data_IF_743009782452
#
_entry.id   IF_743009782452
#
_cell.length_a   1.000
_cell.length_b   1.000
_cell.length_c   1.000
_cell.angle_alpha   90.00
_cell.angle_beta   90.00
_cell.angle_gamma   90.00
#
_symmetry.space_group_name_H-M   'P 1'
#
loop_
_entity.id
_entity.type
_entity.pdbx_description
1 polymer ?
#
# COMPACT_ATOMS: atom_id res chain seq x y z
N UNK A 1 40.54 5.91 42.18
CA UNK A 1 39.19 5.93 42.58
C UNK A 1 38.16 6.30 41.51
N UNK A 2 37.88 5.35 40.25
CA UNK A 2 37.22 6.28 39.12
C UNK A 2 35.64 5.72 39.36
N UNK A 3 34.74 6.42 39.73
CA UNK A 3 33.39 6.13 39.79
C UNK A 3 33.21 6.03 38.52
N UNK A 4 33.12 4.76 38.01
CA UNK A 4 32.12 4.15 36.46
C UNK A 4 30.75 4.70 36.75
N UNK A 5 29.96 5.54 36.10
CA UNK A 5 29.09 6.16 35.64
C UNK A 5 28.29 5.51 35.52
N UNK A 6 27.32 4.20 36.03
CA UNK A 6 26.30 3.39 35.32
C UNK A 6 26.19 4.05 34.06
N UNK A 7 25.81 3.33 32.81
CA UNK A 7 25.34 3.07 31.64
C UNK A 7 23.66 3.51 31.67
N UNK A 8 23.04 4.64 31.38
CA UNK A 8 22.08 5.29 31.28
C UNK A 8 21.54 3.84 30.50
N UNK A 9 20.27 2.86 31.17
CA UNK A 9 19.92 1.74 29.95
C UNK A 9 18.82 2.47 28.65
N UNK A 10 19.55 2.05 27.64
CA UNK A 10 18.53 2.49 26.43
C UNK A 10 17.83 1.42 26.44
N UNK A 11 16.56 2.16 26.74
CA UNK A 11 14.93 1.49 26.69
C UNK A 11 15.09 1.35 25.24
N UNK A 12 15.40 -0.30 25.31
CA UNK A 12 14.62 -0.91 23.45
C UNK A 12 13.74 -0.41 23.89
N UNK A 13 12.81 0.36 22.57
CA UNK A 13 11.51 0.50 23.06
C UNK A 13 10.71 -0.88 22.91
N UNK A 14 10.07 -1.73 23.63
CA UNK A 14 9.19 -2.68 23.65
C UNK A 14 8.48 -3.08 22.40
N UNK A 15 9.19 -3.98 21.76
CA UNK A 15 8.51 -4.16 20.49
C UNK A 15 7.20 -4.78 20.27
N UNK A 16 6.45 -4.96 21.24
CA UNK A 16 5.23 -5.30 21.90
C UNK A 16 3.89 -3.94 21.99
N UNK A 17 5.49 -3.13 22.72
CA UNK A 17 4.41 -1.50 23.07
C UNK A 17 3.52 -1.04 21.86
N UNK A 18 2.62 -1.32 21.83
CA UNK A 18 1.21 -0.80 21.07
C UNK A 18 1.75 0.75 21.28
N UNK A 19 1.75 1.31 19.98
CA UNK A 19 1.84 3.02 19.95
C UNK A 19 0.16 3.95 19.46
N UNK A 20 0.71 4.86 19.70
CA UNK A 20 -0.65 6.27 19.69
C UNK A 20 -1.10 5.81 18.26
N UNK A 21 -1.92 5.25 17.84
CA UNK A 21 -2.11 5.50 15.73
C UNK A 21 -2.39 6.92 15.55
N UNK A 22 -2.85 7.29 16.15
CA UNK A 22 -3.44 9.53 15.72
C UNK A 22 -2.05 10.04 14.59
N UNK A 23 -0.65 9.65 15.23
CA UNK A 23 0.66 10.44 14.11
C UNK A 23 0.50 9.70 13.17
N UNK A 24 0.33 8.48 13.40
CA UNK A 24 0.43 7.35 11.95
C UNK A 24 -0.46 7.87 11.17
N UNK A 25 -1.84 7.48 11.51
CA UNK A 25 -3.24 8.27 10.75
C UNK A 25 -2.58 9.65 10.01
N UNK A 26 -2.04 10.16 10.37
CA UNK A 26 -1.66 11.70 9.99
C UNK A 26 -0.72 11.64 8.56
N UNK A 27 0.14 10.85 9.70
CA UNK A 27 1.08 10.65 8.55
C UNK A 27 1.14 10.34 7.03
N UNK A 28 0.18 8.68 7.05
CA UNK A 28 -0.61 8.16 6.15
C UNK A 28 -1.15 9.34 5.16
N UNK A 29 -2.24 10.05 5.68
CA UNK A 29 -2.56 10.71 5.10
C UNK A 29 -2.03 12.16 4.19
N UNK A 30 -0.53 12.33 5.02
CA UNK A 30 0.24 13.11 4.23
C UNK A 30 1.11 12.57 3.00
N UNK A 31 1.20 11.68 3.19
CA UNK A 31 1.89 10.52 2.11
C UNK A 31 0.46 10.49 1.15
N UNK A 32 -0.54 10.33 1.01
CA UNK A 32 -1.56 10.15 -0.02
C UNK A 32 -1.86 11.38 -0.62
N UNK A 33 -1.97 12.29 0.31
CA UNK A 33 -2.10 13.80 -0.58
C UNK A 33 -0.93 14.44 -1.36
N UNK A 34 0.37 13.68 -0.77
CA UNK A 34 1.28 14.54 -1.42
C UNK A 34 1.60 13.42 -2.52
N UNK A 35 1.88 12.41 -2.63
CA UNK A 35 1.71 11.14 -3.79
C UNK A 35 0.73 10.78 -4.77
N UNK A 36 -0.59 11.81 -4.43
CA UNK A 36 -1.77 11.15 -5.04
C UNK A 36 -2.29 10.41 -5.36
N UNK A 37 -1.94 9.34 -4.86
CA UNK A 37 -2.07 7.95 -4.35
C UNK A 37 -3.55 7.41 -4.08
N UNK A 38 -4.07 6.74 -4.23
CA UNK A 38 -5.22 6.05 -3.49
C UNK A 38 -4.42 5.46 -2.22
N UNK A 39 -5.48 5.20 -1.30
CA UNK A 39 -4.74 4.35 0.25
C UNK A 39 -4.39 2.61 -0.41
N UNK A 40 -4.70 1.97 -0.98
CA UNK A 40 -4.53 1.28 -1.66
C UNK A 40 -3.44 0.68 -2.43
N UNK A 41 -2.89 1.75 -2.74
CA UNK A 41 -1.62 1.84 -3.83
C UNK A 41 -0.56 1.74 -2.24
N UNK A 42 -1.02 2.95 -1.12
CA UNK A 42 -0.13 3.20 -0.33
C UNK A 42 0.10 1.63 0.48
N UNK A 43 -0.61 1.02 1.21
CA UNK A 43 -0.86 -0.31 1.33
C UNK A 43 0.25 -1.44 1.18
N UNK A 44 0.04 -1.54 -0.65
CA UNK A 44 1.33 -2.26 -1.15
C UNK A 44 2.64 -1.97 -1.10
N UNK A 45 2.70 -0.11 -1.22
CA UNK A 45 3.72 0.35 -1.15
C UNK A 45 4.38 0.39 0.32
N UNK A 46 3.67 0.42 1.52
CA UNK A 46 4.71 0.70 2.36
C UNK A 46 4.49 -1.39 3.11
N UNK A 47 4.08 -2.29 2.15
CA UNK A 47 3.94 -3.40 2.86
C UNK A 47 3.18 -3.85 3.47
N UNK A 48 1.93 -3.21 3.82
CA UNK A 48 1.10 -3.12 5.06
C UNK A 48 -0.10 -4.17 4.14
N UNK A 49 -1.33 -4.37 5.04
CA UNK A 49 -2.22 -5.46 4.44
C UNK A 49 -3.16 -4.35 3.87
N UNK A 50 -4.34 -4.37 2.98
CA UNK A 50 -5.09 -3.49 2.32
C UNK A 50 -5.83 -3.47 4.27
N UNK A 51 -6.68 -4.25 4.76
CA UNK A 51 -7.15 -4.29 6.06
C UNK A 51 -6.75 -3.42 6.76
N UNK A 52 -5.30 -3.83 7.11
CA UNK A 52 -4.65 -2.69 8.04
C UNK A 52 -4.56 -1.17 7.91
N UNK A 53 -4.50 -1.18 6.52
CA UNK A 53 -4.28 0.18 5.88
C UNK A 53 -5.94 1.32 6.10
N UNK A 54 -6.92 0.65 6.01
CA UNK A 54 -8.14 0.79 5.96
C UNK A 54 -8.84 1.54 7.01
N UNK A 55 -8.18 0.42 7.77
CA UNK A 55 -8.84 0.49 9.51
C UNK A 55 -8.09 1.48 9.97
N UNK A 56 -6.73 1.48 9.51
CA UNK A 56 -5.94 3.10 10.55
C UNK A 56 -6.54 4.13 9.84
N UNK A 57 -6.97 4.07 8.64
CA UNK A 57 -7.17 5.52 7.69
C UNK A 57 -8.80 5.85 8.06
N UNK A 58 -9.58 4.57 8.02
CA UNK A 58 -11.48 4.86 7.99
C UNK A 58 -11.81 4.70 9.66
N UNK A 59 -10.57 3.48 10.30
CA UNK A 59 -11.46 2.77 11.06
C UNK A 59 -12.21 1.64 10.89
N UNK A 60 -12.51 1.23 12.57
CA UNK A 60 -13.56 -0.40 11.83
C UNK A 60 -15.07 0.20 13.30
N UNK A 61 -15.86 -0.59 12.60
CA UNK A 61 -17.18 -0.35 12.83
C UNK A 61 -17.80 1.08 13.21
N UNK A 62 -16.98 2.16 12.09
CA UNK A 62 -17.56 3.52 12.36
C UNK A 62 -16.58 4.25 13.93
N UNK A 63 -15.77 3.24 14.84
CA UNK A 63 -14.59 3.44 16.01
C UNK A 63 -12.99 4.16 15.07
N UNK A 64 -12.72 4.80 15.37
CA UNK A 64 -10.89 5.33 14.55
C UNK A 64 -10.24 4.23 15.71
N UNK A 65 -9.07 3.67 15.35
CA UNK A 65 -7.72 2.63 15.75
C UNK A 65 -7.15 3.40 16.45
N UNK A 66 -7.22 3.26 17.81
CA UNK A 66 -6.09 4.09 18.94
C UNK A 66 -4.85 3.65 18.95
N UNK A 67 -4.87 2.24 18.54
CA UNK A 67 -2.88 2.04 18.62
C UNK A 67 -2.69 0.85 17.64
N UNK A 68 -1.54 1.03 16.99
CA UNK A 68 -0.85 0.28 16.02
C UNK A 68 0.22 -0.45 16.66
N UNK A 69 0.75 -1.25 16.16
CA UNK A 69 1.88 -2.07 16.44
C UNK A 69 2.77 -1.22 15.87
N UNK A 70 4.14 -1.34 16.65
CA UNK A 70 5.41 -0.94 16.14
C UNK A 70 6.07 -1.24 14.87
N UNK A 71 5.76 -2.42 14.43
CA UNK A 71 6.06 -2.83 13.06
C UNK A 71 5.04 -1.77 12.25
N UNK A 72 3.46 -1.91 12.36
CA UNK A 72 3.06 -0.32 11.20
C UNK A 72 3.36 0.47 11.34
N UNK A 73 3.43 1.19 12.57
CA UNK A 73 4.46 2.62 12.97
C UNK A 73 5.66 2.51 11.90
N UNK A 74 6.74 1.54 11.95
CA UNK A 74 7.61 1.40 11.00
C UNK A 74 7.64 1.47 9.71
N UNK A 75 6.74 0.61 9.42
CA UNK A 75 6.21 0.55 7.62
C UNK A 75 6.09 1.71 7.36
N UNK A 76 4.80 2.54 8.07
CA UNK A 76 4.92 4.11 7.40
C UNK A 76 6.09 5.03 7.64
N UNK A 77 6.67 4.84 8.61
CA UNK A 77 7.69 6.05 8.95
C UNK A 77 8.89 5.63 7.86
N UNK A 78 9.17 4.19 7.50
CA UNK A 78 10.33 4.41 6.25
C UNK A 78 9.76 5.08 4.94
N UNK A 79 8.97 5.98 4.90
CA UNK A 79 8.43 6.82 3.49
C UNK A 79 8.74 7.88 4.22
N UNK A 80 9.29 8.89 3.38
CA UNK A 80 9.09 10.55 3.51
C UNK A 80 7.90 10.83 2.46
N UNK A 81 7.43 12.04 2.25
CA UNK A 81 6.46 12.14 1.25
C UNK A 81 7.26 12.40 0.40
N UNK A 82 8.05 13.27 -0.17
CA UNK A 82 9.18 13.36 -1.16
C UNK A 82 9.30 11.78 -2.02
N UNK A 83 9.88 10.91 -0.92
CA UNK A 83 10.62 9.73 -1.28
C UNK A 83 9.63 9.30 -1.91
N UNK A 84 8.13 8.86 -1.41
CA UNK A 84 6.85 8.49 -2.02
C UNK A 84 6.37 8.94 -3.43
N UNK A 85 6.43 10.24 -3.91
CA UNK A 85 6.51 10.70 -4.99
C UNK A 85 6.86 10.88 -6.02
N UNK A 86 8.51 10.52 -5.69
CA UNK A 86 9.34 9.89 -6.66
C UNK A 86 9.18 8.77 -7.01
N UNK A 87 9.20 7.86 -5.95
CA UNK A 87 8.65 6.32 -6.08
C UNK A 87 7.49 6.04 -7.00
N UNK A 88 6.61 6.86 -6.68
CA UNK A 88 5.36 6.32 -7.47
C UNK A 88 4.95 6.75 -8.88
N UNK A 89 5.65 7.82 -9.30
CA UNK A 89 6.10 8.35 -11.01
C UNK A 89 7.46 7.75 -11.00
N UNK A 90 7.97 7.10 -10.60
CA UNK A 90 8.97 6.36 -11.32
C UNK A 90 8.65 5.05 -12.60
N UNK A 91 9.12 5.15 -13.70
CA UNK A 91 8.87 4.22 -15.07
C UNK A 91 9.08 2.97 -14.60
N UNK A 92 8.56 1.98 -14.45
CA UNK A 92 8.48 0.78 -14.33
C UNK A 92 8.07 -0.57 -15.75
N UNK A 93 9.04 -1.50 -16.11
CA UNK A 93 8.67 -2.04 -17.06
C UNK A 93 7.49 -2.62 -16.49
N UNK A 94 6.87 -3.27 -17.58
CA UNK A 94 5.85 -3.81 -17.12
C UNK A 94 5.76 -5.97 -17.48
N UNK A 95 5.98 -6.05 -16.13
CA UNK A 95 6.18 -7.68 -15.37
C UNK A 95 5.07 -8.07 -15.52
N UNK A 96 4.50 -8.75 -14.07
CA UNK A 96 3.00 -9.25 -13.21
C UNK A 96 2.05 -8.19 -13.86
N UNK A 97 1.76 -7.18 -13.40
CA UNK A 97 0.65 -6.56 -13.90
C UNK A 97 0.10 -6.88 -15.42
N UNK A 98 0.31 -7.14 -16.09
CA UNK A 98 -0.78 -7.63 -17.34
C UNK A 98 -1.52 -8.86 -17.11
N UNK A 99 -0.79 -9.91 -16.01
CA UNK A 99 -1.26 -11.17 -16.00
C UNK A 99 -1.84 -11.41 -14.74
N UNK A 100 -1.73 -10.33 -13.87
CA UNK A 100 -2.80 -9.91 -12.73
C UNK A 100 -4.29 -9.55 -13.00
N UNK A 101 -4.07 -8.27 -14.06
CA UNK A 101 -5.14 -7.68 -14.56
C UNK A 101 -6.02 -8.90 -15.91
N UNK A 102 -5.20 -9.62 -16.44
CA UNK A 102 -5.94 -10.58 -17.73
C UNK A 102 -6.60 -11.76 -16.33
N UNK A 103 -5.97 -11.88 -15.44
CA UNK A 103 -6.93 -12.85 -14.29
C UNK A 103 -7.74 -12.47 -13.70
N UNK A 104 -8.24 -10.98 -13.71
CA UNK A 104 -9.14 -10.39 -13.09
C UNK A 104 -10.07 -10.60 -13.86
N UNK A 105 -9.80 -10.18 -15.32
CA UNK A 105 -10.96 -10.02 -16.44
C UNK A 105 -11.48 -11.27 -16.80
N UNK A 106 -10.81 -12.20 -16.52
CA UNK A 106 -10.67 -13.98 -17.14
C UNK A 106 -12.05 -14.46 -15.73
N UNK A 107 -11.87 -13.92 -14.97
CA UNK A 107 -12.63 -14.27 -13.58
C UNK A 107 -13.42 -13.27 -13.65
N UNK A 108 -14.27 -12.61 -14.47
CA UNK A 108 -15.27 -11.92 -14.73
C UNK A 108 -15.69 -10.38 -14.09
N UNK A 109 -13.92 -9.91 -13.83
CA UNK A 109 -14.23 -8.56 -13.25
C UNK A 109 -14.70 -7.73 -14.18
N UNK A 110 -15.49 -6.69 -13.80
CA UNK A 110 -15.41 -5.49 -14.84
C UNK A 110 -14.34 -5.01 -15.06
N UNK A 111 -13.81 -4.32 -16.29
CA UNK A 111 -13.18 -3.82 -17.29
C UNK A 111 -12.80 -2.26 -16.42
N UNK A 112 -14.22 -1.89 -16.42
CA UNK A 112 -14.63 -0.50 -16.15
C UNK A 112 -14.16 -0.47 -14.55
N UNK A 113 -14.17 -1.51 -13.37
CA UNK A 113 -14.17 -0.93 -12.31
C UNK A 113 -12.77 -1.64 -11.89
N UNK A 114 -12.12 -2.40 -12.67
CA UNK A 114 -10.45 -2.32 -12.57
C UNK A 114 -10.12 -1.54 -12.80
N UNK A 115 -10.09 -0.78 -14.18
CA UNK A 115 -9.46 0.83 -14.63
C UNK A 115 -9.55 1.93 -14.11
N UNK A 116 -11.57 1.91 -13.06
CA UNK A 116 -11.44 2.91 -12.19
C UNK A 116 -10.21 2.58 -10.81
N UNK A 117 -10.78 1.31 -10.68
CA UNK A 117 -9.45 1.29 -9.38
C UNK A 117 -8.31 1.15 -9.32
N UNK A 118 -7.61 1.01 -10.44
CA UNK A 118 -6.08 1.42 -10.86
C UNK A 118 -5.74 2.68 -11.49
N UNK A 119 -6.56 3.61 -11.73
CA UNK A 119 -6.77 4.69 -12.10
C UNK A 119 -6.26 4.82 -13.76
N UNK A 120 -6.93 4.22 -14.29
CA UNK A 120 -6.45 3.91 -15.53
C UNK A 120 -8.08 4.15 -16.52
N UNK A 121 -7.60 4.19 -17.68
CA UNK A 121 -8.55 4.24 -19.12
C UNK A 121 -8.65 2.71 -19.35
N UNK A 122 -10.02 2.67 -19.60
CA UNK A 122 -10.83 1.03 -20.36
C UNK A 122 -9.35 1.16 -21.50
N UNK A 123 -8.92 1.90 -22.51
CA UNK A 123 -8.13 1.71 -23.24
C UNK A 123 -6.80 1.34 -22.56
N UNK A 124 -6.20 2.06 -22.02
CA UNK A 124 -4.98 1.94 -21.08
C UNK A 124 -4.65 0.72 -20.49
N UNK A 125 -6.03 0.38 -19.78
CA UNK A 125 -5.81 -0.93 -19.34
C UNK A 125 -5.73 -2.40 -20.55
N UNK A 126 -6.84 -2.29 -21.79
CA UNK A 126 -6.63 -2.86 -22.47
C UNK A 126 -5.24 -3.17 -23.03
N UNK A 127 -4.46 -1.85 -23.35
CA UNK A 127 -3.05 -1.68 -23.44
C UNK A 127 -1.65 -2.57 -22.80
N UNK A 128 -2.59 -2.40 -21.57
CA UNK A 128 -1.76 -2.94 -20.73
C UNK A 128 -1.78 -4.57 -20.60
N UNK A 129 -2.61 -5.39 -20.77
CA UNK A 129 -3.13 -6.63 -20.66
C UNK A 129 -2.58 -7.14 -22.05
N UNK A 130 -2.72 -6.21 -23.35
CA UNK A 130 -2.20 -6.83 -24.78
C UNK A 130 -0.74 -6.80 -24.84
N UNK A 131 -0.09 -6.01 -23.62
CA UNK A 131 1.46 -5.64 -23.86
C UNK A 131 1.81 -4.60 -24.77
N UNK A 132 0.87 -3.79 -25.21
CA UNK A 132 1.18 -2.74 -26.16
C UNK A 132 2.04 -1.17 -25.58
N UNK A 133 2.07 -1.31 -24.20
CA UNK A 133 2.41 -0.49 -23.30
C UNK A 133 4.05 -1.36 -22.91
N UNK A 134 4.89 -0.57 -22.62
CA UNK A 134 6.82 -1.12 -22.50
C UNK A 134 6.66 -0.64 -20.83
N UNK A 135 6.13 0.61 -20.29
CA UNK A 135 5.96 0.19 -18.62
C UNK A 135 4.74 1.22 -18.56
N UNK A 136 4.83 1.73 -17.08
CA UNK A 136 3.89 2.01 -16.68
C UNK A 136 4.34 2.87 -15.61
N UNK A 137 3.76 4.05 -14.59
CA UNK A 137 4.01 4.48 -13.33
C UNK A 137 4.13 3.82 -12.14
N UNK A 138 4.98 3.00 -11.54
CA UNK A 138 4.96 2.54 -9.93
C UNK A 138 3.75 2.61 -9.69
N UNK A 139 3.04 3.77 -9.21
CA UNK A 139 1.76 4.01 -8.70
C UNK A 139 0.53 3.34 -9.23
N UNK A 140 1.25 2.81 -10.75
CA UNK A 140 0.21 1.91 -11.55
C UNK A 140 0.08 0.20 -11.12
N UNK A 141 1.80 -0.03 -10.81
CA UNK A 141 2.23 -1.41 -10.41
C UNK A 141 1.23 -1.58 -8.88
N UNK A 142 1.63 -0.40 -8.65
CA UNK A 142 0.93 -0.78 -6.76
C UNK A 142 -0.38 -1.15 -6.89
N UNK A 143 -1.18 -0.61 -7.32
CA UNK A 143 -2.59 -0.44 -7.93
C UNK A 143 -3.36 -1.61 -8.03
N UNK A 144 -2.80 -2.27 -9.45
CA UNK A 144 -2.81 -3.37 -9.82
C UNK A 144 -2.67 -4.78 -8.87
N UNK A 145 -1.38 -4.56 -8.04
CA UNK A 145 -1.21 -5.54 -6.85
C UNK A 145 -2.37 -5.14 -5.69
N UNK A 146 -3.09 -4.04 -5.37
CA UNK A 146 -3.68 -3.88 -4.90
C UNK A 146 -5.16 -4.54 -5.17
N UNK A 147 -5.68 -4.25 -6.60
CA UNK A 147 -6.35 -4.99 -7.26
C UNK A 147 -6.46 -6.31 -7.21
N UNK A 148 -5.35 -7.36 -7.45
CA UNK A 148 -5.58 -8.73 -6.67
C UNK A 148 -5.95 -9.31 -5.89
N UNK A 149 -5.13 -7.99 -4.90
CA UNK A 149 -5.61 -8.75 -3.31
C UNK A 149 -7.30 -8.45 -3.35
N UNK A 150 -7.60 -7.23 -3.48
CA UNK A 150 -8.78 -6.75 -3.20
C UNK A 150 -10.10 -8.21 -4.01
N UNK A 151 -9.76 -8.48 -5.21
CA UNK A 151 -10.72 -9.46 -5.63
C UNK A 151 -10.82 -10.66 -5.41
N UNK A 152 -9.11 -11.31 -4.94
CA UNK A 152 -8.93 -12.21 -4.35
C UNK A 152 -9.62 -12.16 -2.76
N UNK A 153 -9.93 -11.35 -2.23
CA UNK A 153 -10.25 -11.43 -0.96
C UNK A 153 -12.11 -11.37 -0.87
N UNK A 154 -12.61 -11.25 -1.96
CA UNK A 154 -14.02 -11.30 -2.74
C UNK A 154 -13.93 -12.73 -2.44
N UNK A 155 -13.52 -13.33 -2.98
CA UNK A 155 -13.55 -14.70 -3.60
C UNK A 155 -13.77 -14.97 -5.13
N UNK A 156 -13.46 -13.58 -6.08
CA UNK A 156 -13.70 -13.24 -7.44
C UNK A 156 -12.23 -13.98 -7.59
N UNK A 157 -11.33 -13.85 -7.47
CA UNK A 157 -9.87 -15.19 -8.38
C UNK A 157 -8.96 -15.67 -7.19
N UNK A 158 -9.07 -17.08 -7.71
CA UNK A 158 -7.71 -17.79 -6.95
C UNK A 158 -6.94 -17.40 -6.90
N UNK A 159 -6.50 -17.26 -5.36
CA UNK A 159 -5.29 -16.61 -5.29
C UNK A 159 -4.08 -18.36 -5.98
N UNK A 160 -3.10 -17.25 -6.80
CA UNK A 160 -2.08 -18.13 -7.56
C UNK A 160 -1.21 -18.50 -6.17
N UNK A 161 -1.12 -20.15 -6.18
CA UNK A 161 -0.54 -20.72 -4.93
C UNK A 161 1.10 -20.65 -5.51
#
# INVERSE_FOLDING_TARGET
MTVSRPRRPVFAPDPHAWVKAEPFRAHARLLLAGADLPWPGLAVATGLSLACLDHLLHGRFGRPVRRVSPYVAARLLRWHPDDLVAAARAWVPVRDAPHRLGALLAAGASPDSVAAYCGLSTDDLAALVDLRTPGFPQSVAWLTEAAERHWSAQGLVPVAA
#
